data_IF_852194567763
#
_entry.id   IF_852194567763
#
_cell.length_a   1.000
_cell.length_b   1.000
_cell.length_c   1.000
_cell.angle_alpha   90.00
_cell.angle_beta   90.00
_cell.angle_gamma   90.00
#
_symmetry.space_group_name_H-M   'P 1'
#
loop_
_entity.id
_entity.type
_entity.pdbx_description
1 polymer ?
#
# COMPACT_ATOMS: atom_id res chain seq x y z
N UNK A 1 6.99 22.88 -5.53
CA UNK A 1 8.36 22.22 -5.00
C UNK A 1 9.49 21.75 -5.78
N UNK A 2 9.61 20.54 -6.50
CA UNK A 2 10.64 20.17 -7.58
C UNK A 2 11.03 21.04 -8.53
N UNK A 3 9.98 21.75 -9.16
CA UNK A 3 10.56 22.60 -10.26
C UNK A 3 11.45 24.40 -9.56
N UNK A 4 11.06 24.60 -8.39
CA UNK A 4 11.99 25.89 -7.82
C UNK A 4 13.29 24.76 -7.78
N UNK A 5 13.80 23.62 -6.58
CA UNK A 5 14.88 23.22 -6.75
C UNK A 5 15.47 22.99 -7.99
N UNK A 6 14.78 22.45 -9.39
CA UNK A 6 15.18 22.00 -10.32
C UNK A 6 16.18 23.32 -10.56
N UNK A 7 15.41 24.38 -10.93
CA UNK A 7 15.49 25.78 -11.35
C UNK A 7 16.53 26.30 -10.69
N UNK A 8 16.57 26.14 -8.98
CA UNK A 8 17.92 26.48 -8.43
C UNK A 8 19.11 25.66 -8.53
N UNK A 9 19.43 24.39 -9.16
CA UNK A 9 20.04 23.58 -9.38
C UNK A 9 21.02 23.92 -10.56
N UNK A 10 19.88 24.45 -11.75
CA UNK A 10 20.21 24.74 -12.89
C UNK A 10 20.96 26.43 -12.82
N UNK A 11 20.26 26.89 -12.00
CA UNK A 11 21.29 28.27 -11.94
C UNK A 11 22.66 27.91 -11.10
N UNK A 12 23.04 27.18 -10.45
CA UNK A 12 24.01 27.19 -9.62
C UNK A 12 25.01 26.27 -10.45
N UNK A 13 23.98 25.85 -11.29
CA UNK A 13 25.70 24.80 -12.55
C UNK A 13 25.86 25.91 -13.10
N UNK A 14 25.58 26.86 -13.65
CA UNK A 14 25.72 28.08 -14.63
C UNK A 14 26.86 28.50 -13.93
N UNK A 15 26.26 28.67 -12.58
CA UNK A 15 27.53 29.69 -11.96
C UNK A 15 28.54 29.11 -11.93
N UNK A 16 28.91 27.59 -12.30
CA UNK A 16 30.45 27.04 -12.50
C UNK A 16 30.73 26.72 -13.21
N UNK A 17 30.17 27.26 -14.73
CA UNK A 17 30.77 27.50 -15.88
C UNK A 17 31.10 29.35 -16.37
N UNK A 18 31.26 29.83 -14.73
CA UNK A 18 31.63 31.29 -14.83
C UNK A 18 33.12 31.54 -15.16
N UNK A 19 34.31 32.34 -16.42
CA UNK A 19 35.24 32.74 -15.82
C UNK A 19 35.87 33.36 -14.84
N UNK A 20 34.94 33.72 -14.56
CA UNK A 20 35.08 34.65 -12.71
C UNK A 20 34.90 33.87 -11.21
N UNK A 21 34.50 32.58 -11.49
CA UNK A 21 34.36 31.89 -10.11
C UNK A 21 35.30 31.25 -9.31
N UNK A 22 36.44 31.97 -9.62
CA UNK A 22 37.71 31.27 -8.64
C UNK A 22 36.94 31.48 -6.93
N UNK A 23 36.80 32.77 -6.77
CA UNK A 23 37.13 33.50 -5.35
C UNK A 23 35.52 32.45 -5.13
N UNK A 24 34.67 31.45 -5.42
CA UNK A 24 33.55 31.18 -5.17
C UNK A 24 33.62 29.74 -5.36
N UNK A 25 34.47 29.03 -5.68
CA UNK A 25 33.89 27.85 -6.32
C UNK A 25 33.82 26.39 -5.43
N UNK A 26 34.61 26.80 -4.18
CA UNK A 26 34.12 25.63 -2.88
C UNK A 26 32.99 26.57 -2.34
N UNK A 27 32.30 27.17 -2.40
CA UNK A 27 31.15 27.62 -2.15
C UNK A 27 30.16 27.08 -2.61
N UNK A 28 30.51 27.09 -4.12
CA UNK A 28 29.27 26.71 -5.23
C UNK A 28 29.13 25.54 -5.12
N UNK A 29 30.23 24.57 -4.67
CA UNK A 29 30.24 23.07 -4.81
C UNK A 29 29.86 22.70 -3.98
N UNK A 30 30.51 23.52 -2.65
CA UNK A 30 28.92 22.76 -1.43
C UNK A 30 27.91 23.06 -1.49
N UNK A 31 27.65 24.04 -1.98
CA UNK A 31 25.94 24.02 -2.34
C UNK A 31 25.49 23.47 -3.23
N UNK A 32 26.25 23.06 -4.80
CA UNK A 32 25.52 22.20 -5.40
C UNK A 32 25.23 20.79 -4.65
N UNK A 33 26.46 20.35 -3.75
CA UNK A 33 25.88 18.91 -3.31
C UNK A 33 25.17 18.91 -2.24
N UNK A 34 24.75 20.15 -1.40
CA UNK A 34 23.60 20.49 -0.85
C UNK A 34 22.23 19.95 -1.62
N UNK A 35 22.20 20.49 -2.70
CA UNK A 35 20.90 20.87 -3.68
C UNK A 35 20.94 19.27 -4.28
N UNK A 36 22.21 18.71 -4.50
CA UNK A 36 21.65 17.09 -5.19
C UNK A 36 21.25 16.46 -4.38
N UNK A 37 22.10 16.91 -2.59
CA UNK A 37 21.39 16.11 -1.81
C UNK A 37 19.74 16.10 -1.02
N UNK A 38 19.23 16.85 -1.57
CA UNK A 38 17.90 17.80 -0.98
C UNK A 38 17.21 17.08 -2.34
N UNK A 39 17.52 16.82 -3.71
CA UNK A 39 16.78 16.63 -4.93
C UNK A 39 16.73 14.69 -4.18
N UNK A 40 18.07 14.05 -4.46
CA UNK A 40 17.44 12.71 -4.15
C UNK A 40 16.64 12.37 -2.86
N UNK A 41 17.15 13.35 -1.70
CA UNK A 41 16.16 13.11 -0.87
C UNK A 41 14.61 13.13 -0.75
N UNK A 42 14.44 14.21 -1.40
CA UNK A 42 12.93 14.71 -2.07
C UNK A 42 12.59 13.05 -2.84
N UNK A 43 13.45 12.83 -4.15
CA UNK A 43 12.72 12.02 -4.85
C UNK A 43 11.91 10.70 -3.89
N UNK A 44 13.12 9.84 -3.17
CA UNK A 44 13.15 9.06 -2.24
C UNK A 44 11.87 9.37 -1.46
N UNK A 45 11.87 10.02 -0.80
CA UNK A 45 10.61 10.44 0.23
C UNK A 45 9.38 10.39 -0.30
N UNK A 46 8.86 11.05 -1.91
CA UNK A 46 8.06 11.16 -2.62
C UNK A 46 7.50 9.69 -3.14
N UNK A 47 8.28 8.78 -3.50
CA UNK A 47 8.36 7.69 -3.73
C UNK A 47 7.81 6.49 -2.26
N UNK A 48 8.23 6.53 -0.91
CA UNK A 48 7.80 6.30 0.18
C UNK A 48 6.75 6.69 0.32
N UNK A 49 6.35 7.82 0.36
CA UNK A 49 5.04 8.44 0.69
C UNK A 49 3.99 7.67 -0.26
N UNK A 50 4.17 7.89 -1.38
CA UNK A 50 3.41 7.07 -2.58
C UNK A 50 2.78 5.37 -1.62
N UNK A 51 4.14 4.89 -1.69
CA UNK A 51 3.77 3.78 -1.97
C UNK A 51 3.22 3.19 -0.47
N UNK A 52 3.93 4.10 1.04
CA UNK A 52 3.12 4.24 2.43
C UNK A 52 1.58 3.78 2.01
N UNK A 53 1.13 5.31 1.47
CA UNK A 53 -0.04 5.70 1.38
C UNK A 53 -0.74 4.38 0.59
N UNK A 54 -0.20 3.74 -0.12
CA UNK A 54 -1.39 2.84 -1.09
C UNK A 54 -1.36 1.58 -0.10
N UNK A 55 -0.14 0.73 1.03
CA UNK A 55 -0.42 -0.13 1.83
C UNK A 55 -0.75 -0.07 3.30
N UNK A 56 -0.57 1.53 3.66
CA UNK A 56 -0.97 1.43 5.02
C UNK A 56 -2.45 0.73 5.22
N UNK A 57 -3.81 1.31 4.41
CA UNK A 57 -4.73 0.90 4.66
C UNK A 57 -5.32 -0.96 4.41
N UNK A 58 -4.51 -0.87 3.21
CA UNK A 58 -4.23 -3.39 3.55
C UNK A 58 -3.55 -3.80 4.69
N UNK A 59 -2.60 -3.49 5.03
CA UNK A 59 -1.57 -3.71 6.41
C UNK A 59 -2.03 -3.07 7.66
N UNK A 60 -3.56 -2.08 7.70
CA UNK A 60 -3.96 -1.71 8.46
C UNK A 60 -4.93 -3.00 9.13
N UNK A 61 -5.51 -3.87 8.18
CA UNK A 61 -6.47 -5.09 7.82
C UNK A 61 -5.77 -6.02 9.08
N UNK A 62 -6.44 -6.94 10.56
CA UNK A 62 -5.66 -7.69 10.62
C UNK A 62 -5.84 -9.29 10.17
N UNK A 63 -6.70 -8.58 9.25
CA UNK A 63 -6.58 -10.46 8.03
C UNK A 63 -5.86 -10.88 7.52
N UNK A 64 -4.97 -9.38 6.68
CA UNK A 64 -4.03 -9.45 5.56
C UNK A 64 -2.96 -9.59 6.57
N UNK A 65 -2.40 -9.09 7.59
CA UNK A 65 -1.50 -9.18 8.13
C UNK A 65 -1.56 -10.96 8.85
N UNK A 66 -1.89 -11.48 9.25
CA UNK A 66 -2.31 -12.70 9.66
C UNK A 66 -1.85 -13.65 8.29
N UNK A 67 -2.62 -13.37 7.28
CA UNK A 67 -1.96 -14.11 5.54
C UNK A 67 -0.53 -13.90 5.42
N UNK A 68 -0.17 -12.56 6.00
CA UNK A 68 1.22 -12.18 5.06
C UNK A 68 2.02 -11.03 6.19
N UNK A 69 2.44 -12.54 7.04
CA UNK A 69 3.55 -12.00 8.38
C UNK A 69 4.57 -11.68 7.95
N UNK A 70 5.31 -11.79 7.20
CA UNK A 70 6.59 -11.34 6.86
C UNK A 70 6.55 -10.11 6.55
N UNK A 71 5.69 -9.49 5.40
CA UNK A 71 5.12 -8.43 4.66
C UNK A 71 4.53 -7.71 5.35
N UNK A 72 3.88 -8.00 6.70
CA UNK A 72 3.00 -6.68 7.62
C UNK A 72 4.78 -6.18 9.04
N UNK A 73 5.69 -7.17 8.60
CA UNK A 73 6.65 -7.02 9.63
C UNK A 73 7.61 -6.08 8.67
N UNK A 74 7.91 -6.25 7.40
CA UNK A 74 8.58 -5.29 6.95
C UNK A 74 8.18 -4.07 6.83
N UNK A 75 6.49 -4.23 6.15
CA UNK A 75 5.67 -2.76 6.31
C UNK A 75 5.76 -1.92 7.93
N UNK A 76 5.60 -3.06 9.06
CA UNK A 76 5.96 -2.35 9.83
C UNK A 76 6.85 -1.73 10.33
N UNK A 77 8.19 -1.81 10.01
CA UNK A 77 9.51 -1.37 10.15
C UNK A 77 9.62 0.34 8.96
N UNK A 78 8.95 0.15 8.16
CA UNK A 78 8.98 1.35 7.12
C UNK A 78 8.25 2.59 7.95
N UNK A 79 6.87 1.73 8.55
CA UNK A 79 5.61 2.59 9.01
C UNK A 79 6.47 2.96 9.83
N UNK A 80 7.23 2.32 11.32
CA UNK A 80 7.74 3.44 12.14
C UNK A 80 8.69 4.21 11.86
N UNK A 81 9.44 4.09 10.81
CA UNK A 81 10.54 4.85 10.07
C UNK A 81 9.73 6.67 9.74
N UNK A 82 8.75 5.98 8.93
CA UNK A 82 7.83 6.84 8.48
C UNK A 82 6.90 8.24 9.20
N UNK A 83 6.51 8.08 10.10
CA UNK A 83 5.64 8.42 11.26
C UNK A 83 7.15 9.34 12.36
N UNK A 84 8.15 8.83 12.55
CA UNK A 84 9.25 9.13 13.14
C UNK A 84 9.37 10.30 12.17
N UNK A 85 10.06 9.97 11.14
CA UNK A 85 10.71 10.80 10.62
C UNK A 85 9.27 12.52 10.01
N UNK A 86 8.27 11.87 9.75
CA UNK A 86 7.10 12.77 9.90
C UNK A 86 7.19 13.77 11.19
N UNK A 87 7.11 13.08 12.46
CA UNK A 87 7.27 14.20 13.39
C UNK A 87 8.36 14.87 13.56
N UNK A 88 9.42 14.64 13.12
CA UNK A 88 10.56 15.00 13.08
C UNK A 88 10.75 16.40 12.26
N UNK A 89 10.35 16.09 11.02
CA UNK A 89 10.19 17.41 9.86
C UNK A 89 8.46 18.57 10.25
N UNK A 90 7.81 18.16 11.05
CA UNK A 90 6.92 18.50 11.79
C UNK A 90 7.69 19.50 12.55
N UNK A 91 8.38 19.39 13.47
CA UNK A 91 9.39 20.19 14.34
C UNK A 91 9.87 20.90 13.95
N UNK A 92 10.71 20.75 12.67
CA UNK A 92 11.17 21.78 11.98
C UNK A 92 11.63 21.35 10.39
N UNK A 93 10.25 22.12 9.72
CA UNK A 93 9.60 22.26 8.43
C UNK A 93 10.60 22.64 7.38
N UNK A 94 12.12 22.91 7.64
CA UNK A 94 12.69 23.86 6.76
C UNK A 94 13.16 22.91 5.80
N UNK A 95 13.29 22.37 4.68
CA UNK A 95 13.73 21.90 3.49
C UNK A 95 15.16 21.44 3.79
N UNK A 96 15.57 22.82 3.56
CA UNK A 96 17.67 22.17 3.69
C UNK A 96 17.94 21.54 5.12
N UNK A 97 17.06 21.72 6.09
CA UNK A 97 17.25 21.21 7.62
C UNK A 97 17.07 19.49 7.89
N UNK A 98 15.81 19.69 7.60
CA UNK A 98 15.05 18.35 6.91
C UNK A 98 15.83 17.62 5.98
N UNK A 99 16.29 17.69 5.40
CA UNK A 99 17.21 16.83 4.31
C UNK A 99 19.25 16.90 4.19
N UNK A 100 19.25 18.13 5.29
CA UNK A 100 20.70 17.82 5.78
C UNK A 100 21.74 16.77 6.06
N UNK A 101 20.55 15.67 5.85
CA UNK A 101 21.29 14.72 6.68
C UNK A 101 21.52 13.03 5.59
N UNK A 102 22.57 13.14 4.74
CA UNK A 102 22.53 11.49 4.23
C UNK A 102 22.12 10.30 4.87
N UNK A 103 21.97 10.16 6.24
CA UNK A 103 21.09 8.70 6.95
C UNK A 103 19.56 9.11 6.10
N UNK A 104 19.14 10.24 6.26
CA UNK A 104 17.77 9.74 5.86
C UNK A 104 17.63 9.58 4.37
N UNK A 105 18.40 9.97 3.23
CA UNK A 105 18.83 9.58 1.91
C UNK A 105 18.57 8.00 2.27
N UNK A 106 19.45 7.45 3.15
CA UNK A 106 19.78 5.50 3.10
C UNK A 106 18.00 4.95 3.64
N UNK A 107 18.06 5.73 4.42
CA UNK A 107 17.15 5.29 5.43
C UNK A 107 15.67 5.27 4.41
N UNK A 108 15.30 6.14 3.63
CA UNK A 108 14.38 6.45 2.58
C UNK A 108 14.38 4.93 1.68
N UNK A 109 15.83 5.10 1.09
CA UNK A 109 16.36 4.09 -0.26
C UNK A 109 16.24 2.91 0.52
N UNK A 110 16.23 2.28 1.78
CA UNK A 110 16.04 1.18 2.45
C UNK A 110 14.67 1.00 2.76
N UNK A 111 13.61 2.21 2.96
CA UNK A 111 12.51 1.65 3.12
C UNK A 111 11.76 1.78 1.50
N UNK A 112 12.37 2.31 0.56
CA UNK A 112 12.05 2.10 -1.14
C UNK A 112 11.77 0.39 -0.63
N UNK A 113 13.29 0.22 -0.85
CA UNK A 113 13.27 -1.56 -0.92
C UNK A 113 12.52 -2.57 -0.22
N UNK A 114 12.18 -1.91 0.96
CA UNK A 114 11.17 -3.17 2.20
C UNK A 114 10.58 -2.50 1.51
N UNK A 115 9.41 -1.75 0.79
CA UNK A 115 8.03 -1.62 0.04
C UNK A 115 7.99 -1.76 -1.33
N UNK A 116 8.83 -2.07 -1.71
CA UNK A 116 9.03 -3.08 -3.44
C UNK A 116 8.65 -4.14 -3.06
N UNK A 117 9.38 -4.87 -1.94
CA UNK A 117 9.90 -6.06 -1.36
C UNK A 117 8.15 -6.24 -1.00
N UNK A 118 7.44 -5.73 0.11
CA UNK A 118 6.14 -6.19 0.41
C UNK A 118 5.00 -5.72 -0.90
N UNK A 119 5.05 -5.07 -2.12
CA UNK A 119 4.28 -4.78 -2.76
C UNK A 119 4.16 -6.31 -3.62
N UNK A 120 5.75 -7.05 -3.67
CA UNK A 120 6.21 -7.92 -4.49
C UNK A 120 5.18 -9.23 -3.75
N UNK A 121 5.22 -9.20 -2.60
CA UNK A 121 4.42 -10.26 -1.63
C UNK A 121 2.97 -10.02 -1.90
N UNK A 122 2.56 -8.76 -1.28
CA UNK A 122 1.11 -8.72 -1.73
C UNK A 122 0.67 -9.50 -3.21
N UNK A 123 1.52 -9.03 -4.45
CA UNK A 123 1.10 -9.03 -5.91
C UNK A 123 1.23 -10.98 -5.81
N UNK A 124 2.27 -11.98 -5.01
CA UNK A 124 2.41 -13.15 -5.54
C UNK A 124 0.77 -13.78 -4.67
N UNK A 125 0.60 -13.32 -3.21
CA UNK A 125 -0.41 -13.52 -2.60
C UNK A 125 -1.87 -13.35 -3.50
N UNK A 126 -1.91 -12.52 -3.97
CA UNK A 126 -3.03 -12.18 -5.01
C UNK A 126 -3.13 -12.67 -5.99
N UNK A 127 -2.57 -13.30 -6.38
CA UNK A 127 -1.94 -14.32 -7.89
C UNK A 127 -2.57 -15.52 -7.29
N UNK A 128 -1.77 -15.99 -6.25
CA UNK A 128 -2.07 -17.54 -5.83
C UNK A 128 -3.79 -17.33 -5.90
N UNK A 129 -4.19 -16.51 -5.16
CA UNK A 129 -6.45 -16.31 -4.63
C UNK A 129 -6.79 -16.51 -5.74
N UNK A 130 -6.28 -15.71 -6.81
CA UNK A 130 -6.81 -15.68 -8.33
C UNK A 130 -6.69 -17.28 -9.07
N UNK A 131 -5.55 -18.12 -9.07
CA UNK A 131 -5.15 -19.29 -9.33
C UNK A 131 -6.02 -20.09 -8.80
N UNK A 132 -6.38 -20.03 -7.24
CA UNK A 132 -7.27 -20.83 -6.45
C UNK A 132 -9.27 -20.86 -7.00
N UNK A 133 -9.54 -19.66 -7.15
CA UNK A 133 -11.07 -19.30 -7.93
C UNK A 133 -10.28 -18.30 -9.19
N UNK A 134 -10.64 -18.72 -10.28
CA UNK A 134 -10.15 -18.02 -11.74
C UNK A 134 -11.25 -16.79 -11.80
N UNK A 135 -12.37 -17.10 -11.13
CA UNK A 135 -13.50 -16.05 -11.23
C UNK A 135 -13.16 -14.49 -10.85
N UNK A 136 -11.83 -15.25 -9.89
CA UNK A 136 -10.92 -13.24 -9.32
C UNK A 136 -10.33 -12.29 -9.98
N UNK A 137 -9.73 -13.83 -10.92
CA UNK A 137 -9.50 -12.48 -12.78
C UNK A 137 -10.58 -11.49 -12.89
N UNK A 138 -11.94 -11.02 -12.45
CA UNK A 138 -12.60 -10.54 -12.77
C UNK A 138 -12.76 -9.13 -12.09
N UNK A 139 -12.12 -9.25 -11.33
CA UNK A 139 -12.01 -8.43 -9.69
C UNK A 139 -10.45 -7.50 -10.12
N UNK A 140 -10.62 -6.16 -9.80
CA UNK A 140 -9.70 -4.97 -9.32
C UNK A 140 -8.74 -5.84 -8.09
N UNK A 141 -7.59 -5.16 -8.38
CA UNK A 141 -6.62 -5.41 -7.27
C UNK A 141 -7.23 -5.10 -5.72
N UNK A 142 -7.88 -4.08 -6.08
CA UNK A 142 -8.69 -2.96 -4.44
C UNK A 142 -9.69 -3.81 -4.45
N UNK A 143 -10.74 -4.61 -5.27
CA UNK A 143 -11.93 -4.90 -4.97
C UNK A 143 -11.22 -6.43 -4.52
N UNK A 144 -10.54 -7.28 -5.19
CA UNK A 144 -9.98 -8.47 -4.17
C UNK A 144 -9.65 -8.09 -2.45
N UNK A 145 -8.31 -6.95 -2.92
CA UNK A 145 -8.05 -7.15 -1.09
C UNK A 145 -9.62 -6.22 -0.23
N UNK A 146 -10.49 -5.97 -0.67
CA UNK A 146 -11.66 -5.46 0.05
C UNK A 146 -12.03 -6.78 0.37
N UNK A 147 -12.27 -7.87 -0.73
CA UNK A 147 -12.82 -9.19 0.24
C UNK A 147 -11.72 -9.96 1.07
N UNK A 148 -11.08 -10.22 0.68
CA UNK A 148 -9.69 -10.45 1.60
C UNK A 148 -9.54 -10.28 2.95
N UNK A 149 -9.72 -8.55 3.35
CA UNK A 149 -9.78 -7.78 4.24
C UNK A 149 -10.83 -8.10 5.44
N UNK A 150 -11.80 -8.47 4.54
CA UNK A 150 -12.90 -8.82 5.73
C UNK A 150 -13.58 -10.40 5.05
N UNK A 151 -12.45 -11.11 5.50
CA UNK A 151 -12.63 -12.34 5.86
C UNK A 151 -13.47 -12.74 6.80
N UNK A 152 -13.92 -12.33 7.47
CA UNK A 152 -14.63 -12.44 8.59
C UNK A 152 -16.13 -12.34 8.59
N UNK A 153 -16.50 -11.35 7.48
CA UNK A 153 -17.96 -10.77 7.31
C UNK A 153 -18.16 -11.22 5.55
N UNK A 154 -19.03 -12.18 5.74
CA UNK A 154 -19.77 -12.85 4.74
C UNK A 154 -20.60 -12.06 3.52
N UNK A 155 -21.03 -10.99 4.39
CA UNK A 155 -21.46 -10.13 3.48
C UNK A 155 -21.04 -9.14 2.29
N UNK A 156 -19.61 -8.97 3.30
CA UNK A 156 -18.76 -8.31 2.14
C UNK A 156 -18.69 -8.46 1.19
N UNK A 157 -18.93 -9.46 0.53
CA UNK A 157 -19.06 -10.21 -0.88
C UNK A 157 -20.05 -10.02 -1.90
N UNK A 158 -21.30 -9.53 -1.19
CA UNK A 158 -22.15 -9.14 -1.60
C UNK A 158 -22.12 -7.56 -2.62
N UNK A 159 -21.44 -6.69 -3.03
CA UNK A 159 -21.17 -5.74 -3.98
C UNK A 159 -20.25 -6.33 -5.06
N UNK A 160 -19.54 -7.64 -5.05
CA UNK A 160 -18.25 -8.58 -6.03
C UNK A 160 -19.08 -9.26 -6.34
N UNK A 161 -20.01 -9.87 -6.74
CA UNK A 161 -20.80 -11.12 -7.05
C UNK A 161 -21.37 -10.80 -8.65
N UNK A 162 -21.80 -9.45 -8.37
CA UNK A 162 -21.97 -9.60 -10.15
C UNK A 162 -20.79 -9.42 -10.49
N UNK A 163 -19.72 -9.46 -10.35
CA UNK A 163 -18.16 -9.21 -11.14
C UNK A 163 -17.78 -10.72 -11.40
N UNK A 164 -18.15 -11.68 -10.20
CA UNK A 164 -17.71 -12.80 -10.27
C UNK A 164 -18.85 -13.71 -11.39
N UNK A 165 -20.16 -13.49 -10.96
CA UNK A 165 -21.00 -14.41 -11.63
C UNK A 165 -22.43 -13.33 -12.22
N UNK A 166 -22.40 -13.37 -13.62
CA UNK A 166 -23.16 -12.67 -14.65
C UNK A 166 -24.16 -12.62 -14.59
N UNK A 167 -24.79 -13.93 -13.97
CA UNK A 167 -26.61 -13.86 -13.30
C UNK A 167 -26.79 -13.57 -12.22
N UNK A 168 -25.83 -13.64 -11.04
CA UNK A 168 -26.07 -13.69 -9.60
C UNK A 168 -26.07 -11.84 -9.46
N UNK A 169 -27.06 -11.43 -8.93
CA UNK A 169 -27.02 -10.14 -8.02
C UNK A 169 -26.84 -10.32 -7.15
N UNK A 170 -27.68 -10.89 -5.87
CA UNK A 170 -27.34 -11.36 -4.75
C UNK A 170 -27.15 -12.74 -4.21
N UNK A 171 -26.53 -13.24 -2.70
CA UNK A 171 -27.35 -14.35 -2.15
C UNK A 171 -27.99 -13.47 -1.08
N UNK A 172 -29.30 -14.84 -0.62
CA UNK A 172 -29.80 -14.35 0.55
C UNK A 172 -29.39 -14.90 1.91
N UNK A 173 -28.98 -13.94 2.89
CA UNK A 173 -27.99 -14.56 4.03
C UNK A 173 -29.59 -14.37 4.91
N UNK A 174 -29.23 -15.55 5.85
CA UNK A 174 -30.34 -15.94 7.12
C UNK A 174 -29.93 -15.34 7.84
N UNK A 175 -30.33 -15.10 9.45
CA UNK A 175 -29.73 -14.41 10.81
C UNK A 175 -28.40 -15.19 11.11
N UNK A 176 -28.41 -16.21 10.96
CA UNK A 176 -26.90 -17.12 11.26
C UNK A 176 -26.24 -17.74 9.97
N UNK A 177 -26.23 -16.51 9.06
CA UNK A 177 -25.39 -16.23 8.18
C UNK A 177 -25.75 -17.53 7.30
N UNK A 178 -26.64 -18.07 7.36
CA UNK A 178 -26.82 -19.49 6.13
C UNK A 178 -27.49 -19.14 4.69
N UNK A 179 -26.85 -19.13 3.64
CA UNK A 179 -26.96 -19.08 2.51
C UNK A 179 -28.47 -19.47 1.97
N UNK A 180 -29.25 -19.20 1.79
CA UNK A 180 -30.90 -20.08 1.14
C UNK A 180 -31.02 -19.49 -0.15
N UNK A 181 -30.42 -18.97 -0.56
CA UNK A 181 -31.04 -18.64 -2.10
C UNK A 181 -30.32 -17.32 -2.54
N UNK A 182 -30.45 -17.43 -4.17
CA UNK A 182 -29.57 -16.39 -5.13
C UNK A 182 -30.54 -15.68 -5.40
N UNK A 183 -30.30 -14.64 -5.75
CA UNK A 183 -31.63 -13.61 -7.01
C UNK A 183 -30.89 -13.50 -8.48
N UNK A 184 -31.47 -13.48 -9.03
CA UNK A 184 -30.78 -13.13 -10.62
C UNK A 184 -30.79 -11.46 -10.74
N UNK A 185 -30.25 -11.32 -11.66
CA UNK A 185 -30.40 -9.69 -12.05
C UNK A 185 -32.02 -9.23 -12.90
N UNK A 186 -32.91 -10.16 -12.83
CA UNK A 186 -33.90 -9.62 -12.99
C UNK A 186 -35.01 -9.86 -11.99
N UNK A 187 -34.63 -10.28 -10.90
CA UNK A 187 -35.27 -10.81 -9.59
C UNK A 187 -35.83 -11.90 -9.21
N UNK A 188 -35.81 -13.39 -10.16
CA UNK A 188 -35.65 -14.09 -10.06
C UNK A 188 -35.19 -14.85 -8.70
N UNK A 189 -35.89 -15.50 -7.72
CA UNK A 189 -35.15 -16.04 -6.69
C UNK A 189 -35.26 -17.58 -7.06
N UNK A 190 -33.92 -18.20 -6.85
CA UNK A 190 -33.73 -19.49 -6.67
C UNK A 190 -33.10 -20.12 -5.67
N UNK A 191 -34.23 -20.49 -5.08
CA UNK A 191 -33.66 -21.08 -3.70
C UNK A 191 -32.74 -22.33 -3.43
N UNK A 192 -31.49 -22.57 -2.62
CA UNK A 192 -31.13 -23.49 -2.55
C UNK A 192 -31.74 -24.58 -1.70
N UNK A 193 -31.44 -26.15 -2.28
CA UNK A 193 -32.18 -27.27 -1.96
C UNK A 193 -31.38 -27.70 -0.39
N UNK A 194 -30.46 -26.79 -0.13
CA UNK A 194 -29.96 -27.57 1.75
C UNK A 194 -29.35 -25.56 1.98
N UNK A 195 -29.03 -25.00 2.90
CA UNK A 195 -28.72 -24.12 2.83
C UNK A 195 -27.21 -24.76 3.18
N UNK A 196 -26.43 -23.42 2.67
CA UNK A 196 -24.88 -23.32 2.66
C UNK A 196 -24.10 -21.87 3.64
N UNK A 197 -23.38 -22.76 4.84
CA UNK A 197 -22.88 -21.83 6.01
C UNK A 197 -21.05 -21.63 5.06
N UNK A 198 -21.07 -20.50 5.08
CA UNK A 198 -19.79 -19.93 4.15
C UNK A 198 -18.63 -20.15 5.73
N UNK A 199 -17.77 -21.26 5.18
CA UNK A 199 -16.44 -21.16 6.11
C UNK A 199 -16.08 -19.56 6.67
N UNK A 200 -16.47 -19.66 7.63
CA UNK A 200 -16.22 -18.03 7.95
C UNK A 200 -14.84 -19.11 9.07
N UNK A 201 -13.13 -18.25 8.87
CA UNK A 201 -12.37 -18.86 9.41
C UNK A 201 -12.53 -17.69 10.82
N UNK A 202 -13.11 -17.99 11.54
CA UNK A 202 -13.40 -17.63 12.94
C UNK A 202 -11.91 -18.19 13.68
N UNK A 203 -10.75 -17.03 13.91
CA UNK A 203 -9.53 -17.16 14.65
C UNK A 203 -10.00 -17.88 16.27
N UNK A 204 -10.57 -19.35 16.27
CA UNK A 204 -10.79 -19.34 17.85
C UNK A 204 -10.39 -21.31 17.66
N UNK A 205 -9.38 -21.38 18.62
CA UNK A 205 -8.89 -22.67 18.70
C UNK A 205 -10.10 -23.43 18.92
N UNK A 206 -10.23 -24.83 18.15
CA UNK A 206 -10.46 -26.19 18.79
C UNK A 206 -11.51 -25.93 20.04
N UNK A 207 -13.11 -26.32 19.88
CA UNK A 207 -13.69 -26.43 20.56
C UNK A 207 -14.47 -28.11 20.05
N UNK A 208 -14.21 -29.15 20.57
CA UNK A 208 -14.21 -30.24 20.00
C UNK A 208 -15.32 -30.92 19.94
N UNK A 209 -15.49 -32.12 19.11
CA UNK A 209 -16.17 -32.92 19.23
C UNK A 209 -17.46 -33.16 20.21
N UNK A 210 -18.37 -33.17 19.61
CA UNK A 210 -19.32 -34.47 19.65
C UNK A 210 -20.69 -33.81 18.50
#
# INVERSE_FOLDING_TARGET
MTQLLDDNIVMTQAMSFLPYKKPFEERIAKWEAQLSLVSSTLEAWIAVQRNWTYLEPIFGSPDIMEQLPLEGKRFATVDRTWRKTLAATERAPGVLAACASPKLLESFVECNKLLDSVQKGLSDYLETKRLAFARFFFLSTDELLQILSQTKDPLAVQPHLRKCFEAIERLTFAQDLAISAMTSREGEVMPFDKEMYPKVRLGIGSLGHK
#
